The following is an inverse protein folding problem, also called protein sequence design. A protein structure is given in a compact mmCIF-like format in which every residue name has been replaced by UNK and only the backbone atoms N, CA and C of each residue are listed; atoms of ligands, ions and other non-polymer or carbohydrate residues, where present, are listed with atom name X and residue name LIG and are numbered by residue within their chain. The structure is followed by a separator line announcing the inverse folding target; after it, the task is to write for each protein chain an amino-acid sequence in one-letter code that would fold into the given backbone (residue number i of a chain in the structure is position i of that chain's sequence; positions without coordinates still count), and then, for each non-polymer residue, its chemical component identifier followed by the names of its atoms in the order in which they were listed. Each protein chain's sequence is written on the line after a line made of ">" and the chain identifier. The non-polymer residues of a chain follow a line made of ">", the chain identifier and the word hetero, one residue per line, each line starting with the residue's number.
data_IF_629912246332
#
_entry.id   IF_629912246332
#
_cell.length_a   1.000
_cell.length_b   1.000
_cell.length_c   1.000
_cell.angle_alpha   90.00
_cell.angle_beta   90.00
_cell.angle_gamma   90.00
#
_symmetry.space_group_name_H-M   'P 1'
#
loop_
_entity.id
_entity.type
_entity.pdbx_description
1 polymer ?
#
# COMPACT_ATOMS: atom_id res chain seq x y z
N UNK A 1 -25.67 24.65 -96.50
CA UNK A 1 -25.24 24.04 -95.70
C UNK A 1 -24.54 24.84 -94.01
N UNK A 2 -25.70 24.92 -93.04
CA UNK A 2 -25.88 25.96 -91.78
C UNK A 2 -26.19 25.60 -90.80
N UNK A 3 -26.32 24.20 -90.80
CA UNK A 3 -27.07 23.81 -89.04
C UNK A 3 -26.33 22.59 -88.71
N UNK A 4 -25.61 22.49 -88.11
CA UNK A 4 -24.64 22.07 -86.67
C UNK A 4 -24.08 23.11 -86.06
N UNK A 5 -24.48 24.12 -84.89
CA UNK A 5 -23.52 24.88 -84.24
C UNK A 5 -24.10 24.96 -82.17
N UNK A 6 -25.35 24.53 -82.18
CA UNK A 6 -25.49 24.79 -80.49
C UNK A 6 -25.40 23.72 -79.68
N UNK A 7 -25.41 22.98 -80.49
CA UNK A 7 -25.39 21.11 -79.27
C UNK A 7 -23.56 21.47 -78.95
N UNK A 8 -22.77 21.51 -79.47
CA UNK A 8 -21.32 20.98 -79.11
C UNK A 8 -20.83 22.33 -77.79
N UNK A 9 -21.46 22.94 -77.89
CA UNK A 9 -21.40 24.04 -76.71
C UNK A 9 -21.64 24.19 -75.20
N UNK A 10 -22.56 22.71 -75.28
CA UNK A 10 -23.26 22.80 -74.06
C UNK A 10 -22.88 21.63 -73.70
N UNK A 11 -22.27 20.51 -74.37
CA UNK A 11 -21.56 19.58 -74.09
C UNK A 11 -20.41 19.60 -73.36
N UNK A 12 -19.37 20.53 -73.92
CA UNK A 12 -18.16 21.04 -73.70
C UNK A 12 -18.35 21.53 -71.98
N UNK A 13 -19.40 22.28 -72.33
CA UNK A 13 -19.28 22.75 -70.91
C UNK A 13 -20.09 21.56 -69.71
N UNK A 14 -20.70 20.89 -69.76
CA UNK A 14 -21.05 19.44 -69.37
C UNK A 14 -19.76 18.63 -68.54
N UNK A 15 -18.70 18.49 -70.05
CA UNK A 15 -17.53 17.70 -69.62
C UNK A 15 -16.72 18.87 -68.63
N UNK A 16 -16.69 20.16 -68.87
CA UNK A 16 -15.93 20.92 -68.21
C UNK A 16 -16.31 21.32 -66.83
N UNK A 17 -17.25 21.10 -66.27
CA UNK A 17 -17.83 21.11 -65.21
C UNK A 17 -17.93 19.47 -64.13
N UNK A 18 -18.07 18.67 -65.01
CA UNK A 18 -17.73 16.76 -64.55
C UNK A 18 -16.19 17.03 -64.43
N UNK A 19 -15.52 18.10 -65.28
CA UNK A 19 -14.12 17.25 -64.97
C UNK A 19 -13.55 18.11 -63.94
N UNK A 20 -14.00 19.81 -63.31
CA UNK A 20 -14.30 20.60 -62.41
C UNK A 20 -13.98 19.50 -61.11
N UNK A 21 -15.24 18.97 -61.24
CA UNK A 21 -16.34 18.17 -59.40
C UNK A 21 -15.84 16.87 -59.64
N UNK A 22 -14.94 16.80 -60.63
CA UNK A 22 -14.15 15.16 -60.42
C UNK A 22 -12.44 15.29 -59.93
N UNK A 23 -12.26 16.63 -60.17
CA UNK A 23 -11.00 16.94 -59.35
C UNK A 23 -11.11 17.81 -57.99
N UNK A 24 -11.96 18.41 -57.71
CA UNK A 24 -12.63 18.82 -56.56
C UNK A 24 -12.97 17.63 -55.42
N UNK A 25 -13.74 16.62 -55.95
CA UNK A 25 -13.80 15.13 -55.41
C UNK A 25 -12.22 14.08 -54.80
N UNK A 26 -11.28 14.26 -55.99
CA UNK A 26 -10.10 13.75 -56.06
C UNK A 26 -9.38 14.16 -54.67
N UNK A 27 -9.28 15.61 -54.66
CA UNK A 27 -8.77 16.68 -53.48
C UNK A 27 -9.58 16.54 -51.90
N UNK A 28 -10.43 16.31 -51.99
CA UNK A 28 -11.03 16.30 -50.95
C UNK A 28 -11.03 14.62 -50.31
N UNK A 29 -11.06 13.76 -51.13
CA UNK A 29 -11.12 12.24 -50.95
C UNK A 29 -9.50 12.40 -50.50
N UNK A 30 -8.31 13.15 -50.99
CA UNK A 30 -6.50 13.03 -50.74
C UNK A 30 -6.72 13.92 -49.71
N UNK A 31 -7.13 14.64 -49.51
CA UNK A 31 -7.17 15.23 -47.75
C UNK A 31 -7.65 14.76 -46.45
N UNK A 32 -9.19 14.01 -46.60
CA UNK A 32 -9.82 12.50 -46.03
C UNK A 32 -8.65 11.55 -45.75
N UNK A 33 -8.04 11.14 -47.00
CA UNK A 33 -6.96 10.08 -46.62
C UNK A 33 -5.88 10.53 -45.89
N UNK A 34 -5.03 11.49 -46.36
CA UNK A 34 -4.03 12.03 -45.76
C UNK A 34 -4.55 12.26 -44.49
N UNK A 35 -5.45 12.80 -43.90
CA UNK A 35 -5.97 13.05 -42.41
C UNK A 35 -6.05 11.85 -41.57
N UNK A 36 -6.73 10.81 -42.07
CA UNK A 36 -7.27 9.80 -41.96
C UNK A 36 -5.52 8.53 -41.49
N UNK A 37 -4.59 8.95 -42.44
CA UNK A 37 -3.18 8.48 -42.53
C UNK A 37 -2.47 9.35 -41.30
N UNK A 38 -2.40 10.31 -41.11
CA UNK A 38 -1.87 11.44 -40.58
C UNK A 38 -2.42 10.65 -38.83
N UNK A 39 -3.67 10.81 -38.14
CA UNK A 39 -4.35 10.51 -37.41
C UNK A 39 -4.29 9.00 -37.15
N UNK A 40 -3.92 7.93 -37.72
CA UNK A 40 -3.64 6.28 -37.31
C UNK A 40 -1.83 6.96 -36.90
N UNK A 41 -1.23 7.09 -37.93
CA UNK A 41 0.21 7.55 -37.46
C UNK A 41 0.70 8.46 -36.08
N UNK A 42 -0.29 9.61 -36.02
CA UNK A 42 -0.15 9.85 -34.63
C UNK A 42 -0.98 8.79 -33.64
N UNK A 43 -1.74 8.12 -33.98
CA UNK A 43 -2.26 6.97 -32.67
C UNK A 43 -1.17 5.86 -32.19
N UNK A 44 -0.53 5.55 -33.66
CA UNK A 44 0.46 4.58 -33.19
C UNK A 44 1.68 5.29 -32.32
N UNK A 45 2.15 6.66 -32.79
CA UNK A 45 3.73 6.88 -32.54
C UNK A 45 3.61 7.63 -31.57
N UNK A 46 2.28 8.28 -30.93
CA UNK A 46 2.29 9.24 -29.76
C UNK A 46 2.20 8.22 -28.38
N UNK A 47 1.55 6.92 -28.55
CA UNK A 47 1.74 6.70 -27.43
C UNK A 47 2.99 5.71 -26.68
N UNK A 48 3.60 5.77 -28.19
CA UNK A 48 4.99 5.00 -28.04
C UNK A 48 6.32 5.64 -27.50
N UNK A 49 5.83 6.44 -27.94
CA UNK A 49 7.31 8.23 -27.70
C UNK A 49 6.38 8.15 -25.99
N UNK A 50 5.36 8.28 -26.06
CA UNK A 50 4.51 8.84 -24.47
C UNK A 50 5.65 7.04 -23.29
N UNK A 51 5.21 6.12 -23.76
CA UNK A 51 5.41 5.01 -22.93
C UNK A 51 7.35 5.15 -22.77
N UNK A 52 7.96 5.24 -23.62
CA UNK A 52 9.41 5.56 -23.41
C UNK A 52 9.96 6.54 -22.47
N UNK A 53 9.17 7.55 -22.36
CA UNK A 53 9.21 8.42 -21.76
C UNK A 53 8.99 8.28 -19.53
N UNK A 54 7.80 7.64 -19.94
CA UNK A 54 7.49 7.43 -18.61
C UNK A 54 8.01 6.24 -18.46
N UNK A 55 8.93 5.39 -19.03
CA UNK A 55 9.27 3.96 -18.77
C UNK A 55 10.97 4.86 -18.03
N UNK A 56 11.32 6.01 -18.58
CA UNK A 56 12.35 6.20 -18.18
C UNK A 56 12.39 6.78 -16.94
N UNK A 57 11.26 7.60 -16.72
CA UNK A 57 10.66 8.76 -15.38
C UNK A 57 10.32 7.25 -14.23
N UNK A 58 10.29 5.73 -14.80
CA UNK A 58 9.94 4.83 -14.02
C UNK A 58 11.64 4.57 -13.33
N UNK A 59 11.99 4.41 -14.05
CA UNK A 59 13.49 3.82 -13.72
C UNK A 59 13.86 4.88 -12.71
N UNK A 60 13.91 6.32 -12.99
CA UNK A 60 14.69 6.93 -11.84
C UNK A 60 14.20 7.15 -11.04
N UNK A 61 12.27 6.75 -10.90
CA UNK A 61 11.91 6.99 -9.60
C UNK A 61 12.15 5.76 -8.68
N UNK A 62 12.02 4.62 -9.46
CA UNK A 62 12.92 3.08 -8.91
C UNK A 62 13.79 3.52 -8.36
N UNK A 63 15.08 4.40 -8.85
CA UNK A 63 16.43 4.38 -8.88
C UNK A 63 16.26 5.37 -7.52
N UNK A 64 15.60 6.76 -7.28
CA UNK A 64 15.70 6.91 -5.80
C UNK A 64 15.18 6.21 -5.10
N UNK A 65 14.02 6.00 -5.19
CA UNK A 65 13.50 4.94 -4.24
C UNK A 65 14.07 3.58 -3.39
N UNK A 66 15.17 3.36 -4.40
CA UNK A 66 16.31 2.39 -3.92
C UNK A 66 17.21 3.27 -2.75
N UNK A 67 17.31 4.49 -3.27
CA UNK A 67 18.18 5.31 -2.17
C UNK A 67 17.76 5.40 -1.07
N UNK A 68 16.23 5.33 -0.34
CA UNK A 68 15.78 6.33 0.48
C UNK A 68 15.85 4.83 1.28
N UNK A 69 16.66 4.61 2.76
CA UNK A 69 16.87 4.16 3.51
C UNK A 69 16.00 5.02 5.18
N UNK A 70 15.34 3.82 5.07
CA UNK A 70 14.62 4.32 6.69
C UNK A 70 14.93 3.86 7.82
N UNK A 71 15.24 4.82 8.92
CA UNK A 71 16.18 4.41 10.02
C UNK A 71 15.07 3.31 11.04
N UNK A 72 16.05 2.23 11.03
CA UNK A 72 15.33 1.39 12.32
C UNK A 72 16.02 1.69 14.16
N UNK A 73 15.00 2.13 15.06
CA UNK A 73 16.13 1.99 16.29
C UNK A 73 17.18 0.64 16.40
N UNK A 74 17.82 1.04 17.81
CA UNK A 74 19.43 0.87 16.99
C UNK A 74 19.46 -0.48 16.42
N UNK A 75 20.39 -0.62 15.27
CA UNK A 75 20.97 -1.84 14.81
C UNK A 75 21.35 -2.78 16.13
N UNK A 76 20.64 -4.28 15.31
CA UNK A 76 21.07 -5.65 16.77
C UNK A 76 22.49 -5.65 16.04
N UNK A 77 23.07 -5.83 17.54
CA UNK A 77 24.36 -6.58 17.44
C UNK A 77 24.49 -7.49 16.73
N UNK A 78 25.29 -7.67 15.79
CA UNK A 78 25.68 -9.25 15.04
C UNK A 78 24.27 -9.15 14.84
N UNK A 79 23.70 -8.64 13.00
CA UNK A 79 22.28 -9.69 12.52
C UNK A 79 22.61 -10.81 12.07
N UNK A 80 22.20 -11.70 12.04
CA UNK A 80 21.77 -12.62 11.50
C UNK A 80 21.73 -12.88 9.81
N UNK A 81 21.18 -11.46 9.26
CA UNK A 81 21.15 -11.65 8.00
C UNK A 81 21.80 -10.27 7.61
N UNK A 82 21.72 -10.28 6.20
CA UNK A 82 22.96 -9.31 5.71
C UNK A 82 21.15 -7.83 5.59
N UNK A 83 20.01 -8.22 4.95
CA UNK A 83 19.22 -7.29 5.49
C UNK A 83 17.67 -7.75 6.05
N UNK A 84 16.64 -7.34 6.42
CA UNK A 84 15.19 -7.32 6.97
C UNK A 84 14.16 -8.17 5.75
N UNK A 85 14.55 -7.42 5.10
CA UNK A 85 13.45 -8.19 4.22
C UNK A 85 14.03 -9.67 3.56
N UNK A 86 15.45 -9.93 3.12
CA UNK A 86 15.46 -11.50 3.00
C UNK A 86 15.40 -12.44 4.02
N UNK A 87 15.45 -11.60 5.20
CA UNK A 87 15.33 -12.45 6.59
C UNK A 87 13.43 -12.92 6.31
N UNK A 88 13.11 -11.84 6.08
CA UNK A 88 11.09 -12.05 6.24
C UNK A 88 11.07 -12.81 4.80
N UNK A 89 11.42 -12.60 3.43
CA UNK A 89 11.47 -14.10 2.74
C UNK A 89 11.58 -15.44 3.13
N UNK A 90 12.86 -15.29 4.11
CA UNK A 90 13.39 -16.45 4.37
C UNK A 90 11.97 -17.36 5.03
N UNK A 91 11.59 -16.71 6.13
CA UNK A 91 10.36 -16.82 7.05
C UNK A 91 9.62 -17.44 6.48
N UNK A 92 8.96 -16.52 5.06
CA UNK A 92 7.94 -16.52 4.46
C UNK A 92 7.76 -17.89 4.36
N UNK A 93 8.84 -18.39 3.64
CA UNK A 93 9.48 -19.83 2.22
C UNK A 93 9.01 -21.09 3.52
N UNK A 94 9.52 -20.82 5.01
CA UNK A 94 9.49 -21.81 5.90
C UNK A 94 8.18 -21.30 7.19
N UNK A 95 7.35 -20.63 6.68
CA UNK A 95 6.06 -19.96 7.17
C UNK A 95 5.22 -21.34 7.58
N UNK A 96 5.04 -22.04 8.79
CA UNK A 96 4.20 -22.99 9.16
C UNK A 96 2.99 -23.19 8.32
N UNK A 97 2.35 -24.43 7.40
CA UNK A 97 1.05 -24.54 6.81
C UNK A 97 0.11 -23.95 7.89
N UNK A 98 0.17 -23.94 8.79
CA UNK A 98 -1.57 -23.51 10.12
C UNK A 98 -0.66 -22.51 10.84
N UNK A 99 -0.72 -21.61 10.73
CA UNK A 99 -0.90 -20.07 11.75
C UNK A 99 -2.52 -19.54 12.03
N UNK A 100 -2.84 -20.65 11.07
CA UNK A 100 -4.75 -20.93 11.09
C UNK A 100 -5.56 -20.06 12.53
N UNK A 101 -5.14 -20.08 13.56
CA UNK A 101 -5.30 -19.51 14.99
C UNK A 101 -5.44 -18.34 14.91
N UNK A 102 -4.05 -17.74 14.04
CA UNK A 102 -3.69 -16.57 14.19
C UNK A 102 -3.66 -15.27 12.98
N UNK A 103 -4.43 -16.37 11.61
CA UNK A 103 -4.53 -16.05 10.57
C UNK A 103 -6.20 -15.51 10.22
N UNK A 104 -6.70 -16.22 11.23
CA UNK A 104 -8.23 -15.69 10.65
C UNK A 104 -9.08 -16.67 9.69
N UNK A 105 -8.79 -17.07 8.99
CA UNK A 105 -9.14 -18.73 8.19
C UNK A 105 -8.99 -18.93 9.07
N UNK A 106 -10.19 -19.72 9.80
CA UNK A 106 -9.94 -21.02 10.71
C UNK A 106 -10.51 -22.07 10.07
N UNK A 107 -9.19 -22.98 10.80
CA UNK A 107 -9.73 -24.84 10.54
C UNK A 107 -10.76 -24.63 11.33
N UNK A 108 -12.25 -24.82 11.42
CA UNK A 108 -13.40 -24.57 11.77
C UNK A 108 -13.60 -25.53 13.20
N UNK A 109 -12.07 -26.23 13.90
CA UNK A 109 -12.06 -27.27 14.62
C UNK A 109 -11.19 -26.22 15.76
N UNK A 110 -10.42 -24.86 15.53
CA UNK A 110 -9.83 -23.94 16.02
C UNK A 110 -10.13 -23.03 16.46
N UNK A 111 -10.37 -22.37 18.27
CA UNK A 111 -10.82 -21.10 18.76
C UNK A 111 -10.24 -19.89 17.74
N UNK A 112 -11.36 -19.11 17.59
CA UNK A 112 -11.07 -17.89 16.64
C UNK A 112 -10.72 -17.07 17.94
N UNK A 113 -9.14 -16.54 17.74
CA UNK A 113 -8.72 -15.97 18.70
C UNK A 113 -9.10 -14.29 19.24
N UNK A 114 -9.86 -14.17 18.25
CA UNK A 114 -10.50 -12.43 18.48
C UNK A 114 -10.88 -12.38 19.75
N UNK A 115 -11.32 -12.82 20.62
CA UNK A 115 -12.11 -12.64 21.83
C UNK A 115 -11.22 -11.82 23.07
N UNK A 116 -9.82 -12.79 22.79
CA UNK A 116 -8.50 -12.56 23.74
C UNK A 116 -7.76 -11.57 22.99
N UNK A 117 -7.03 -11.67 22.25
CA UNK A 117 -7.11 -10.74 21.31
C UNK A 117 -6.98 -8.79 21.14
N UNK A 118 -8.60 -8.89 21.17
CA UNK A 118 -8.86 -7.78 20.66
C UNK A 118 -9.70 -6.85 21.84
N UNK A 119 -9.18 -7.44 23.13
CA UNK A 119 -9.65 -6.52 24.53
C UNK A 119 -10.99 -6.92 24.56
N UNK A 120 -12.05 -8.05 24.47
CA UNK A 120 -13.22 -7.82 25.21
C UNK A 120 -13.01 -8.98 26.31
N UNK A 121 -12.27 -9.64 26.62
CA UNK A 121 -12.18 -10.47 27.54
C UNK A 121 -11.04 -9.24 28.68
N UNK A 122 -11.18 -9.52 29.73
CA UNK A 122 -10.34 -8.70 30.51
C UNK A 122 -9.29 -9.97 30.81
N UNK A 123 -9.70 -11.05 31.14
CA UNK A 123 -8.76 -12.20 32.17
C UNK A 123 -8.31 -12.56 31.08
N UNK A 124 -7.68 -12.59 29.43
CA UNK A 124 -7.88 -13.71 28.63
C UNK A 124 -6.64 -14.50 28.92
N UNK A 125 -5.47 -14.49 29.31
CA UNK A 125 -4.57 -15.23 29.86
C UNK A 125 -5.21 -16.68 30.55
N UNK A 126 -6.25 -16.26 31.67
CA UNK A 126 -6.62 -17.10 32.53
C UNK A 126 -8.13 -17.80 31.43
N UNK A 127 -8.62 -17.50 30.97
CA UNK A 127 -9.71 -18.25 30.14
C UNK A 127 -8.81 -18.48 28.62
N UNK A 128 -7.84 -18.42 28.40
CA UNK A 128 -7.69 -19.10 26.97
C UNK A 128 -7.92 -20.16 26.82
N UNK A 129 -8.14 -21.12 25.74
CA UNK A 129 -8.14 -22.46 25.87
C UNK A 129 -6.70 -23.11 25.66
N UNK A 130 -6.56 -24.06 26.26
CA UNK A 130 -5.27 -25.05 26.59
C UNK A 130 -4.56 -25.61 25.28
N UNK A 131 -5.38 -25.56 24.09
CA UNK A 131 -5.05 -26.22 22.76
C UNK A 131 -4.69 -24.36 22.38
N UNK A 132 -4.84 -23.17 22.13
CA UNK A 132 -3.96 -22.14 21.59
C UNK A 132 -3.21 -21.61 22.66
N UNK A 133 -2.75 -22.17 23.82
CA UNK A 133 -2.04 -22.00 24.53
C UNK A 133 -0.74 -22.47 24.13
N UNK A 134 -1.00 -23.81 23.91
CA UNK A 134 -0.14 -25.10 23.15
C UNK A 134 0.41 -24.49 22.11
N UNK A 135 -0.29 -23.73 20.89
CA UNK A 135 0.08 -23.98 19.77
C UNK A 135 0.50 -22.47 19.74
N UNK A 136 0.50 -21.48 20.52
CA UNK A 136 1.13 -20.31 20.69
C UNK A 136 2.78 -20.65 21.06
N UNK A 137 2.55 -21.83 22.12
CA UNK A 137 4.55 -22.38 22.64
C UNK A 137 5.15 -22.56 21.09
N UNK A 138 4.18 -23.63 20.67
CA UNK A 138 4.81 -24.13 19.28
C UNK A 138 5.27 -23.46 18.29
N UNK A 139 4.46 -22.02 17.87
CA UNK A 139 5.03 -21.01 17.32
C UNK A 139 5.92 -19.91 17.54
N UNK A 140 5.93 -19.63 18.78
CA UNK A 140 7.26 -18.84 19.55
C UNK A 140 8.15 -18.17 18.65
N UNK A 141 8.82 -19.38 18.59
CA UNK A 141 10.14 -19.48 18.05
C UNK A 141 9.92 -18.84 16.92
N UNK A 142 9.39 -18.82 15.83
CA UNK A 142 8.81 -18.92 14.55
C UNK A 142 8.25 -17.31 14.21
N UNK A 143 7.70 -16.99 15.54
CA UNK A 143 7.27 -15.31 15.79
C UNK A 143 8.20 -14.70 16.09
N UNK A 144 9.50 -15.01 16.39
CA UNK A 144 10.67 -14.75 17.74
C UNK A 144 11.50 -14.52 16.31
N UNK A 145 11.65 -15.01 15.52
CA UNK A 145 12.72 -15.43 14.20
C UNK A 145 12.17 -13.97 13.14
N UNK A 146 10.86 -13.81 12.95
CA UNK A 146 10.01 -12.96 12.07
C UNK A 146 10.20 -11.98 12.59
N UNK A 147 10.20 -11.29 13.73
CA UNK A 147 10.18 -9.84 14.69
C UNK A 147 11.68 -9.77 14.45
N UNK A 148 12.73 -10.80 14.46
CA UNK A 148 14.18 -10.20 14.77
C UNK A 148 14.58 -9.81 13.40
N UNK A 149 13.71 -10.50 11.94
CA UNK A 149 13.73 -10.21 11.05
C UNK A 149 13.22 -8.71 11.11
N UNK A 150 12.36 -8.06 11.51
CA UNK A 150 11.82 -6.71 11.64
C UNK A 150 13.13 -6.15 12.31
N UNK A 151 13.93 -6.99 13.32
CA UNK A 151 14.98 -5.86 13.47
C UNK A 151 16.39 -5.64 13.26
N UNK A 152 16.85 -6.21 11.72
CA UNK A 152 17.82 -6.24 11.18
C UNK A 152 17.85 -5.60 10.48
N UNK A 153 19.31 -4.88 10.01
CA UNK A 153 19.76 -4.41 9.18
C UNK A 153 18.51 -3.50 8.09
N UNK A 154 18.64 -2.31 8.07
CA UNK A 154 18.19 -1.47 6.91
C UNK A 154 17.07 -2.50 5.97
N UNK A 155 15.32 -2.19 6.38
CA UNK A 155 14.37 -2.26 5.02
C UNK A 155 15.23 -1.20 4.12
N UNK A 156 15.66 -2.26 2.77
CA UNK A 156 15.93 -1.45 1.50
C UNK A 156 14.68 -1.42 0.67
N UNK A 157 13.93 -0.81 0.73
CA UNK A 157 12.93 -0.72 -0.30
C UNK A 157 12.77 -1.40 -1.50
N UNK A 158 14.23 -1.65 -2.29
CA UNK A 158 13.98 -2.68 -3.24
C UNK A 158 13.85 -3.90 -3.02
N UNK A 159 14.55 -4.33 -2.29
CA UNK A 159 14.04 -5.84 -1.55
C UNK A 159 12.72 -5.99 -1.81
N UNK A 160 11.64 -4.73 -1.24
CA UNK A 160 10.41 -4.70 -1.01
C UNK A 160 9.62 -4.92 -2.58
N UNK A 161 10.65 -4.50 -3.22
CA UNK A 161 10.07 -4.16 -4.78
C UNK A 161 10.22 -5.61 -6.15
N UNK A 162 10.55 -6.63 -5.40
CA UNK A 162 10.97 -8.20 -5.96
C UNK A 162 9.30 -8.47 -5.78
N UNK A 163 9.22 -9.78 -6.87
CA UNK A 163 8.23 -10.32 -7.28
C UNK A 163 7.25 -11.13 -6.26
N UNK A 164 8.10 -10.67 -5.30
CA UNK A 164 7.53 -11.48 -4.09
C UNK A 164 6.66 -10.41 -2.67
N UNK A 165 5.93 -9.74 -3.58
CA UNK A 165 4.99 -9.33 -2.53
C UNK A 165 4.15 -10.36 -2.91
N UNK A 166 4.02 -11.70 -2.12
CA UNK A 166 2.72 -12.92 -2.31
C UNK A 166 1.80 -12.27 -1.15
N UNK A 167 1.01 -11.85 -1.75
CA UNK A 167 0.10 -10.81 -0.62
C UNK A 167 -0.89 -11.34 0.26
N UNK A 168 -0.87 -12.27 0.19
CA UNK A 168 -1.92 -13.45 1.17
C UNK A 168 -0.45 -13.69 2.33
N UNK A 169 0.26 -14.38 2.23
CA UNK A 169 0.94 -14.85 2.95
C UNK A 169 2.03 -14.05 3.77
N UNK A 170 2.57 -12.68 2.48
CA UNK A 170 3.11 -12.12 3.80
C UNK A 170 1.51 -11.28 4.70
N UNK A 171 0.59 -10.73 4.75
CA UNK A 171 0.00 -9.86 5.60
C UNK A 171 -0.50 -11.01 6.32
N UNK A 172 -1.04 -12.22 6.28
CA UNK A 172 -1.45 -13.37 6.69
C UNK A 172 0.29 -13.33 7.98
N UNK A 173 1.27 -13.42 7.69
CA UNK A 173 2.00 -13.51 8.87
C UNK A 173 2.91 -12.23 9.85
N UNK A 174 2.21 -10.92 8.94
CA UNK A 174 2.52 -10.12 9.68
C UNK A 174 1.18 -9.81 10.89
N UNK A 175 0.00 -10.17 9.90
CA UNK A 175 -1.23 -10.36 11.51
C UNK A 175 -1.45 -11.20 12.32
N UNK A 176 -0.56 -12.41 11.71
CA UNK A 176 -0.48 -13.47 13.13
C UNK A 176 0.52 -13.35 13.89
N UNK A 177 1.62 -12.43 13.19
CA UNK A 177 2.34 -11.94 14.26
C UNK A 177 1.86 -10.83 15.30
N UNK A 178 1.25 -9.65 14.79
CA UNK A 178 0.38 -9.15 15.70
C UNK A 178 -0.65 -9.45 16.82
N UNK A 179 -1.51 -10.67 16.02
CA UNK A 179 -2.03 -11.43 17.48
C UNK A 179 -1.32 -12.05 18.45
N UNK A 180 -0.34 -12.95 18.09
CA UNK A 180 0.96 -13.25 18.66
C UNK A 180 1.29 -12.62 19.60
N UNK A 181 1.67 -11.50 19.48
CA UNK A 181 2.40 -10.56 20.64
C UNK A 181 1.33 -9.97 21.34
N UNK A 182 0.01 -9.68 20.93
CA UNK A 182 -1.00 -9.17 21.64
C UNK A 182 -1.44 -10.36 23.11
N UNK A 183 -1.19 -11.18 22.43
CA UNK A 183 -1.54 -12.35 23.81
C UNK A 183 -0.15 -12.39 25.11
N UNK A 184 1.03 -12.71 24.07
CA UNK A 184 2.27 -12.84 24.33
C UNK A 184 2.34 -11.20 25.41
N UNK A 185 2.53 -10.22 25.19
CA UNK A 185 1.96 -8.58 26.10
C UNK A 185 1.22 -9.19 27.22
N UNK A 186 -0.11 -9.43 27.11
CA UNK A 186 -0.60 -9.81 28.13
C UNK A 186 -0.41 -11.04 29.18
N UNK A 187 0.46 -11.89 28.77
CA UNK A 187 0.96 -13.29 29.43
C UNK A 187 1.72 -12.64 30.04
N UNK A 188 2.83 -11.99 29.59
CA UNK A 188 4.20 -10.64 30.46
C UNK A 188 3.73 -10.15 31.73
N UNK A 189 2.96 -9.05 30.89
CA UNK A 189 2.74 -8.36 32.09
C UNK A 189 2.13 -8.89 33.41
N UNK A 190 1.10 -9.63 32.96
CA UNK A 190 0.31 -11.21 34.34
C UNK A 190 0.93 -11.47 35.08
N UNK A 191 2.75 -11.82 34.31
CA UNK A 191 3.87 -12.78 35.26
C UNK A 191 4.75 -11.71 35.36
N UNK A 192 4.63 -10.08 35.95
CA UNK A 192 5.74 -8.81 36.14
C UNK A 192 6.59 -9.01 35.48
N UNK A 193 6.48 -8.96 34.27
CA UNK A 193 7.37 -8.67 33.39
C UNK A 193 6.84 -8.21 31.95
N UNK A 194 6.97 -6.60 32.98
CA UNK A 194 6.15 -5.66 32.60
C UNK A 194 7.32 -4.45 31.14
N UNK A 195 8.57 -4.91 31.35
CA UNK A 195 10.27 -4.35 30.73
C UNK A 195 9.62 -5.13 29.15
N UNK A 196 9.89 -5.91 29.48
CA UNK A 196 9.78 -7.70 28.25
C UNK A 196 8.86 -7.23 27.29
N UNK A 197 7.33 -7.40 28.42
CA UNK A 197 6.06 -7.16 27.42
C UNK A 197 6.17 -5.64 26.36
N UNK A 198 6.93 -4.35 26.80
CA UNK A 198 7.05 -3.31 26.77
C UNK A 198 7.54 -3.18 24.99
N UNK A 199 8.88 -4.24 25.52
CA UNK A 199 10.03 -4.18 24.13
C UNK A 199 9.32 -4.96 23.21
N UNK A 200 8.80 -6.87 23.63
CA UNK A 200 7.94 -7.05 22.91
C UNK A 200 7.23 -6.45 21.91
N UNK A 201 6.59 -5.78 22.32
CA UNK A 201 4.95 -4.81 21.83
C UNK A 201 6.10 -3.84 21.16
N UNK A 202 6.68 -2.90 21.41
CA UNK A 202 7.00 -1.90 20.68
C UNK A 202 8.04 -2.07 19.60
N UNK A 203 9.03 -3.36 19.92
CA UNK A 203 10.14 -4.10 18.53
C UNK A 203 8.69 -4.46 17.25
N UNK A 204 7.46 -5.22 18.06
CA UNK A 204 6.19 -5.64 17.04
C UNK A 204 5.42 -4.94 15.98
N UNK A 205 5.53 -3.51 17.14
CA UNK A 205 4.78 -2.42 16.69
C UNK A 205 5.88 -1.63 15.03
N UNK A 206 6.90 -1.20 15.92
CA UNK A 206 8.28 -0.98 15.00
C UNK A 206 8.23 -1.31 13.86
N UNK A 207 8.34 -2.81 13.44
CA UNK A 207 8.16 -3.61 12.82
C UNK A 207 6.92 -3.56 11.63
N UNK A 208 5.73 -3.52 12.09
CA UNK A 208 4.60 -3.82 11.59
C UNK A 208 4.26 -2.26 10.61
N UNK A 209 4.92 -1.38 11.69
CA UNK A 209 4.46 0.27 10.96
C UNK A 209 5.45 0.65 9.78
N UNK A 210 6.50 0.29 9.85
CA UNK A 210 7.72 0.20 8.78
C UNK A 210 7.03 -0.51 7.21
N UNK A 211 6.20 -1.52 7.57
CA UNK A 211 5.26 -2.23 6.50
C UNK A 211 4.75 -1.15 5.71
N UNK A 212 3.97 -0.28 6.41
CA UNK A 212 3.31 0.76 5.37
C UNK A 212 3.96 1.12 4.39
N UNK A 213 5.46 1.69 4.41
CA UNK A 213 6.44 1.86 2.96
C UNK A 213 6.67 0.72 2.19
N UNK A 214 5.56 -0.20 2.34
CA UNK A 214 5.61 -1.02 1.19
C UNK A 214 4.22 -0.94 0.46
N UNK A 215 3.86 0.50 0.20
CA UNK A 215 2.54 0.88 -0.36
C UNK A 215 1.21 0.41 0.42
N UNK A 216 0.11 0.61 -0.36
CA UNK A 216 -1.26 0.09 0.06
C UNK A 216 -1.42 -1.15 1.23
N UNK A 217 -1.34 -1.81 0.55
CA UNK A 217 -1.29 -3.56 1.05
C UNK A 217 -0.66 -3.21 2.81
N UNK A 218 0.58 -2.46 2.78
CA UNK A 218 1.63 -2.74 3.63
C UNK A 218 1.33 -1.67 4.47
N UNK A 219 0.47 -0.98 4.50
CA UNK A 219 -0.30 0.30 5.41
C UNK A 219 -1.71 -0.01 5.74
N UNK A 220 -2.34 -0.86 5.12
CA UNK A 220 -3.32 -1.48 5.57
C UNK A 220 -3.13 -2.67 6.55
N UNK A 221 -1.89 -3.53 6.74
CA UNK A 221 -1.51 -4.68 7.51
C UNK A 221 -0.80 -3.36 9.01
N UNK A 222 0.24 -2.79 8.46
CA UNK A 222 0.41 -1.10 9.36
C UNK A 222 -1.10 -1.09 10.28
N UNK A 223 -1.90 -0.12 9.76
CA UNK A 223 -3.28 -0.26 10.60
C UNK A 223 -3.67 -1.22 11.52
N UNK A 224 -3.87 -2.17 10.75
CA UNK A 224 -4.53 -3.26 11.13
C UNK A 224 -3.77 -3.92 12.78
N UNK A 225 -2.39 -3.93 12.37
CA UNK A 225 -1.77 -4.07 13.57
C UNK A 225 -1.56 -3.46 14.73
N UNK A 226 -1.54 -1.57 14.48
CA UNK A 226 -1.52 -0.85 15.19
C UNK A 226 -2.97 -0.95 16.03
N UNK A 227 -3.79 -0.98 15.69
CA UNK A 227 -5.70 -1.10 16.40
C UNK A 227 -5.64 -2.36 17.41
N UNK A 228 -4.65 -3.56 16.90
CA UNK A 228 -4.64 -4.61 17.94
C UNK A 228 -3.62 -4.20 18.86
N UNK A 229 -2.56 -3.99 18.77
CA UNK A 229 -1.14 -3.65 19.48
C UNK A 229 -0.97 -2.59 20.15
N UNK A 230 -1.65 -1.30 19.83
CA UNK A 230 -1.62 -0.25 21.14
C UNK A 230 -2.14 -0.02 22.14
N UNK A 231 -3.40 -1.31 22.18
CA UNK A 231 -4.09 -1.20 23.79
C UNK A 231 -2.95 -1.94 24.40
N UNK A 232 -2.63 -2.70 23.93
CA UNK A 232 -1.43 -3.89 24.96
C UNK A 232 -0.26 -3.02 24.96
N UNK A 233 0.07 -2.59 24.00
CA UNK A 233 1.23 -1.52 24.43
C UNK A 233 1.49 -0.55 25.32
N UNK A 234 0.11 -0.43 25.72
CA UNK A 234 0.08 1.25 26.50
C UNK A 234 -0.09 0.16 28.00
N UNK A 235 -0.94 -0.89 28.03
CA UNK A 235 -1.12 -1.98 28.83
C UNK A 235 -0.08 -2.43 29.64
N UNK A 236 1.18 -3.06 28.45
CA UNK A 236 2.20 -2.69 28.83
C UNK A 236 3.49 -1.84 29.30
N UNK A 237 3.36 -0.34 28.84
CA UNK A 237 3.90 0.54 29.61
C UNK A 237 3.24 1.11 30.94
N UNK A 238 1.79 1.09 30.89
CA UNK A 238 1.17 1.62 32.37
C UNK A 238 1.63 0.63 33.43
N UNK A 239 2.08 -0.86 33.13
CA UNK A 239 2.40 -1.65 33.85
C UNK A 239 4.40 -1.21 34.53
N UNK A 240 5.15 -0.48 33.75
CA UNK A 240 6.32 -0.08 33.72
C UNK A 240 6.48 0.43 35.28
N UNK A 241 7.53 0.30 35.68
CA UNK A 241 8.16 0.92 36.72
C UNK A 241 8.37 2.81 36.43
N UNK A 242 7.72 3.39 37.61
CA UNK A 242 7.60 5.25 36.62
C UNK A 242 9.09 5.44 36.70
N UNK A 243 10.53 5.22 37.30
CA UNK A 243 11.09 5.84 36.61
C UNK A 243 11.68 5.13 35.30
N UNK A 244 11.22 3.94 34.39
CA UNK A 244 11.52 3.92 33.00
C UNK A 244 10.31 4.26 32.23
N UNK A 245 9.15 5.00 32.53
CA UNK A 245 8.24 5.32 31.69
C UNK A 245 8.82 6.61 30.74
N UNK A 246 9.62 7.26 31.36
CA UNK A 246 10.20 8.98 30.62
C UNK A 246 10.59 8.16 29.38
N UNK A 247 11.78 7.34 29.51
CA UNK A 247 12.85 6.84 28.62
C UNK A 247 12.42 6.19 27.96
N UNK A 248 10.75 5.46 27.61
CA UNK A 248 10.01 5.05 26.94
C UNK A 248 8.71 5.29 26.67
N UNK A 249 9.23 6.84 26.80
CA UNK A 249 8.17 7.67 26.04
C UNK A 249 9.17 8.64 24.78
N UNK A 250 10.54 8.40 24.99
CA UNK A 250 11.02 8.73 23.82
C UNK A 250 10.77 7.84 22.61
N UNK A 251 10.62 6.52 23.04
CA UNK A 251 11.03 5.89 22.12
C UNK A 251 9.17 5.66 21.68
N UNK A 252 8.56 6.00 22.20
CA UNK A 252 7.02 6.74 21.32
C UNK A 252 7.12 7.72 20.45
N UNK A 253 7.52 8.46 20.83
CA UNK A 253 8.21 9.68 19.93
C UNK A 253 8.53 9.07 18.14
N UNK A 254 9.59 7.93 18.53
CA UNK A 254 10.46 7.28 17.31
C UNK A 254 9.36 6.27 16.64
N UNK A 255 8.20 5.59 17.38
CA UNK A 255 7.36 4.94 16.65
C UNK A 255 6.96 5.97 15.71
N UNK A 256 5.70 7.05 16.11
CA UNK A 256 5.34 7.53 15.43
C UNK A 256 6.02 7.98 14.09
N UNK A 257 7.04 8.42 14.33
CA UNK A 257 8.04 8.52 12.63
C UNK A 257 7.97 7.46 11.71
N UNK A 258 7.81 6.07 12.28
CA UNK A 258 7.85 5.02 11.23
C UNK A 258 6.92 4.66 10.37
N UNK A 259 5.80 5.30 10.88
CA UNK A 259 4.21 4.50 9.60
C UNK A 259 4.46 6.08 8.41
N UNK A 260 5.11 5.79 7.35
CA UNK A 260 4.43 5.91 5.75
C UNK A 260 3.56 7.18 6.21
N UNK A 261 3.94 8.75 5.26
CA UNK A 261 2.71 9.66 4.72
C UNK A 261 1.99 8.88 3.71
N UNK A 262 0.80 9.42 3.36
CA UNK A 262 -0.51 9.60 2.42
C UNK A 262 0.27 9.53 1.39
N UNK A 263 1.30 10.49 1.07
CA UNK A 263 1.94 11.23 0.02
C UNK A 263 2.92 9.87 -0.39
N UNK A 264 3.62 9.17 0.59
CA UNK A 264 4.56 8.12 0.36
C UNK A 264 4.48 7.02 0.20
N UNK A 265 2.99 6.79 0.60
CA UNK A 265 2.37 5.30 0.22
C UNK A 265 1.55 5.34 -1.13
N UNK A 266 1.19 6.20 -1.35
CA UNK A 266 0.81 6.70 -3.13
C UNK A 266 1.66 6.77 -3.75
N UNK A 267 2.62 7.08 -3.70
CA UNK A 267 4.10 7.06 -4.54
C UNK A 267 4.56 5.93 -4.42
N UNK A 268 4.55 4.92 -3.59
CA UNK A 268 5.08 3.90 -3.22
C UNK A 268 3.94 2.87 -4.09
N UNK A 269 3.11 2.73 -3.97
CA UNK A 269 2.25 2.00 -4.90
C UNK A 269 2.06 1.73 -6.23
N UNK A 270 1.63 3.50 -6.19
CA UNK A 270 1.99 4.30 -8.27
C UNK A 270 3.59 3.14 -9.18
N UNK A 271 4.79 3.28 -8.25
CA UNK A 271 5.69 2.39 -8.50
C UNK A 271 5.86 0.66 -8.17
N UNK A 272 5.15 0.22 -7.18
CA UNK A 272 4.98 -1.14 -7.61
C UNK A 272 4.08 -1.35 -8.23
N UNK A 273 2.70 -1.03 -8.45
CA UNK A 273 1.89 -1.52 -9.62
C UNK A 273 2.45 -1.18 -10.87
N UNK A 274 3.53 -0.33 -11.30
CA UNK A 274 3.73 -0.03 -12.23
C UNK A 274 4.91 -1.46 -12.54
N UNK A 275 5.44 -1.38 -11.54
CA UNK A 275 6.41 -2.45 -11.50
C UNK A 275 6.25 -4.27 -12.02
N UNK A 276 4.90 -4.14 -11.22
CA UNK A 276 4.43 -5.16 -11.50
C UNK A 276 3.35 -5.46 -12.81
N UNK A 277 2.95 -4.56 -13.44
CA UNK A 277 2.43 -4.23 -14.50
C UNK A 277 3.55 -4.71 -16.28
N UNK A 278 4.73 -4.68 -15.48
CA UNK A 278 5.70 -4.36 -16.52
C UNK A 278 6.72 -5.42 -16.07
N UNK A 279 6.11 -6.67 -14.78
CA UNK A 279 7.40 -7.66 -14.22
C UNK A 279 7.77 -8.65 -15.33
N UNK A 280 6.43 -8.58 -16.42
CA UNK A 280 6.39 -10.42 -17.09
C UNK A 280 7.34 -10.00 -18.32
N UNK A 281 7.69 -8.00 -18.45
CA UNK A 281 8.65 -7.74 -19.87
C UNK A 281 10.18 -7.27 -18.84
N UNK A 282 10.31 -7.79 -17.74
CA UNK A 282 12.17 -7.39 -17.29
C UNK A 282 12.64 -8.52 -16.97
N UNK A 283 13.78 -9.04 -17.67
CA UNK A 283 14.67 -9.64 -17.21
C UNK A 283 15.11 -9.47 -15.40
N UNK A 284 15.34 -10.08 -14.98
CA UNK A 284 15.33 -10.79 -13.36
C UNK A 284 16.40 -9.76 -13.20
N UNK A 285 16.95 -8.62 -13.38
CA UNK A 285 18.04 -7.31 -12.82
C UNK A 285 18.21 -6.68 -13.73
N UNK A 286 17.10 -5.01 -12.78
CA UNK A 286 17.30 -4.13 -12.85
C UNK A 286 16.59 -3.60 -14.44
N UNK A 287 15.22 -3.45 -14.72
CA UNK A 287 14.56 -2.47 -15.46
C UNK A 287 15.53 -1.88 -16.40
N UNK A 288 15.72 -2.49 -17.55
CA UNK A 288 15.08 -1.88 -18.67
C UNK A 288 14.50 -2.28 -20.13
N UNK A 289 14.11 -1.69 -20.86
CA UNK A 289 13.02 -2.49 -22.15
C UNK A 289 11.56 -2.77 -21.64
N UNK A 290 10.78 -1.21 -20.71
CA UNK A 290 9.54 -1.43 -20.93
C UNK A 290 9.25 -1.42 -22.73
N UNK A 291 9.68 -0.28 -23.49
CA UNK A 291 10.04 -1.06 -24.83
C UNK A 291 10.00 -1.73 -25.76
N UNK A 292 10.85 -2.93 -24.99
CA UNK A 292 10.82 -4.38 -25.95
C UNK A 292 9.88 -5.65 -25.96
N UNK A 293 8.97 -5.77 -24.97
CA UNK A 293 8.36 -7.24 -24.79
C UNK A 293 6.86 -7.30 -24.28
N UNK A 294 6.28 -6.00 -24.40
CA UNK A 294 4.61 -6.03 -24.88
C UNK A 294 4.05 -7.36 -25.98
N UNK A 295 5.48 -7.94 -26.58
CA UNK A 295 5.29 -8.29 -27.65
C UNK A 295 5.04 -9.94 -28.22
N UNK A 296 5.06 -10.79 -27.14
CA UNK A 296 4.22 -11.53 -27.60
C UNK A 296 3.02 -12.39 -27.96
N UNK A 297 2.13 -12.23 -27.17
CA UNK A 297 0.57 -12.95 -27.29
C UNK A 297 -0.54 -11.98 -27.43
N UNK A 298 -0.78 -10.50 -27.11
CA UNK A 298 -1.86 -9.46 -27.75
C UNK A 298 -1.77 -8.72 -28.45
N UNK A 299 -2.93 -8.52 -29.30
CA UNK A 299 -3.19 -7.31 -30.11
C UNK A 299 -2.91 -6.14 -30.12
N UNK A 300 -2.60 -5.37 -30.97
CA UNK A 300 -1.83 -3.85 -31.28
C UNK A 300 -2.60 -3.06 -30.54
N UNK A 301 -4.35 -3.24 -30.82
CA UNK A 301 -4.97 -2.63 -30.23
C UNK A 301 -5.12 -2.74 -28.49
N UNK A 302 -4.80 -4.04 -27.91
CA UNK A 302 -4.66 -4.09 -26.59
C UNK A 302 -3.69 -3.89 -25.85
N UNK A 303 -2.48 -3.56 -27.10
CA UNK A 303 -1.29 -2.77 -26.01
C UNK A 303 -1.32 -1.39 -26.23
N UNK A 304 -2.05 -0.90 -27.43
CA UNK A 304 -2.78 0.80 -26.68
C UNK A 304 -3.56 1.01 -25.65
N UNK A 305 -4.53 -0.10 -25.73
CA UNK A 305 -4.96 0.21 -24.80
C UNK A 305 -4.31 0.16 -23.54
N UNK A 306 -3.78 -1.20 -22.94
CA UNK A 306 -2.57 -1.38 -21.83
C UNK A 306 -2.14 0.33 -21.68
N UNK A 307 -1.28 0.50 -22.04
CA UNK A 307 -0.53 1.69 -22.27
C UNK A 307 -0.99 2.86 -22.20
N UNK A 308 -2.01 3.23 -22.54
CA UNK A 308 -3.24 4.29 -22.12
C UNK A 308 -3.76 4.45 -20.82
N UNK A 309 -4.01 3.43 -20.44
CA UNK A 309 -4.94 3.28 -19.25
C UNK A 309 -3.90 3.34 -18.17
N UNK A 310 -2.44 2.86 -18.67
CA UNK A 310 -1.66 3.41 -17.18
C UNK A 310 -0.79 4.11 -17.49
N UNK A 311 -0.78 5.37 -18.70
CA UNK A 311 -0.51 6.50 -18.77
C UNK A 311 -1.72 7.62 -17.72
N UNK A 312 -2.51 7.21 -18.57
CA UNK A 312 -3.69 7.81 -16.99
C UNK A 312 -3.74 7.83 -16.12
N UNK A 313 -3.79 6.68 -15.43
CA UNK A 313 -3.31 5.51 -14.06
C UNK A 313 -1.98 6.93 -12.96
N UNK A 314 -1.12 6.45 -13.77
CA UNK A 314 0.23 6.70 -13.38
C UNK A 314 0.30 8.79 -13.13
N UNK A 315 -0.48 9.54 -14.18
CA UNK A 315 -0.96 10.96 -13.92
C UNK A 315 -1.20 11.23 -12.74
N UNK A 316 -2.95 10.37 -12.44
CA UNK A 316 -3.55 10.36 -11.27
C UNK A 316 -2.76 9.67 -10.44
N UNK A 317 -2.38 8.84 -10.32
CA UNK A 317 -1.70 8.74 -8.81
C UNK A 317 -0.57 9.38 -8.18
N UNK A 318 -0.19 10.39 -9.56
CA UNK A 318 1.15 11.76 -8.95
C UNK A 318 -0.37 12.18 -8.59
N UNK A 319 -0.64 13.22 -8.91
CA UNK A 319 -1.66 14.00 -8.21
C UNK A 319 -2.65 13.49 -7.59
N UNK A 320 -2.79 12.58 -6.54
CA UNK A 320 -3.15 11.53 -5.90
C UNK A 320 -2.35 11.98 -4.63
N UNK A 321 -0.65 11.55 -5.15
CA UNK A 321 0.31 11.58 -4.26
C UNK A 321 0.67 12.58 -3.60
N UNK A 322 0.22 13.95 -4.61
CA UNK A 322 0.68 14.99 -4.21
C UNK A 322 -0.30 15.91 -3.58
N UNK A 323 -1.77 15.76 -3.97
CA UNK A 323 -2.67 16.11 -2.81
C UNK A 323 -2.94 15.56 -1.64
N UNK A 324 -1.79 14.29 -0.96
CA UNK A 324 -2.43 13.26 -0.10
C UNK A 324 -2.34 13.81 1.37
N UNK A 325 -1.77 15.30 1.62
CA UNK A 325 -2.03 15.86 3.07
C UNK A 325 -3.39 16.75 3.05
N UNK A 326 -4.31 16.54 2.40
CA UNK A 326 -5.30 17.17 2.06
C UNK A 326 -6.71 16.62 1.83
N UNK A 327 -7.13 16.26 2.51
CA UNK A 327 -8.46 15.31 2.51
C UNK A 327 -9.25 15.54 1.52
N UNK A 328 -9.85 16.72 1.12
CA UNK A 328 -10.66 17.40 0.39
C UNK A 328 -9.94 17.31 -0.94
N UNK A 329 -8.56 17.28 -1.15
CA UNK A 329 -8.49 16.98 -2.60
C UNK A 329 -7.56 15.65 -2.56
N UNK A 330 -7.24 15.15 -1.55
CA UNK A 330 -7.49 13.74 -1.97
C UNK A 330 -8.35 13.70 -1.93
N UNK A 331 -9.51 13.17 -1.92
CA UNK A 331 -11.10 12.90 -2.01
C UNK A 331 -11.08 12.88 -3.59
N UNK A 332 -11.31 14.43 -3.66
CA UNK A 332 -11.33 14.56 -5.58
C UNK A 332 -10.47 13.93 -6.39
N UNK A 333 -8.96 13.87 -5.82
CA UNK A 333 -8.40 13.35 -6.70
C UNK A 333 -8.70 11.70 -6.47
N UNK A 334 -8.81 10.89 -5.46
CA UNK A 334 -9.01 9.91 -5.75
C UNK A 334 -10.49 9.38 -6.25
N UNK A 335 -11.50 10.25 -6.56
CA UNK A 335 -12.90 9.87 -7.32
C UNK A 335 -12.38 10.15 -8.72
N UNK A 336 -11.45 10.86 -9.31
CA UNK A 336 -10.76 10.88 -10.38
C UNK A 336 -10.08 10.08 -11.31
N UNK A 337 -9.80 8.94 -9.69
CA UNK A 337 -8.95 7.37 -10.48
C UNK A 337 -9.91 6.69 -11.33
N UNK A 338 -10.36 6.75 -12.29
CA UNK A 338 -10.83 5.96 -13.02
C UNK A 338 -11.11 4.29 -12.82
N UNK A 339 -12.29 3.65 -12.86
CA UNK A 339 -12.13 2.47 -12.33
C UNK A 339 -11.94 1.31 -13.52
N UNK A 340 -12.05 2.06 -14.59
CA UNK A 340 -11.92 1.17 -15.82
C UNK A 340 -10.16 0.91 -15.80
N UNK A 341 -9.52 1.79 -15.52
CA UNK A 341 -7.79 1.92 -15.44
C UNK A 341 -7.80 1.14 -14.79
N UNK A 342 -8.05 1.08 -13.47
CA UNK A 342 -7.48 0.34 -12.15
C UNK A 342 -8.06 -1.10 -12.06
N UNK A 343 -9.15 -1.58 -12.83
CA UNK A 343 -9.85 -2.76 -13.11
C UNK A 343 -8.23 -3.71 -13.89
N UNK A 344 -7.71 -2.74 -14.92
CA UNK A 344 -6.54 -3.76 -15.37
C UNK A 344 -5.28 -3.75 -14.85
N UNK A 345 -5.12 -2.95 -13.72
CA UNK A 345 -3.43 -2.50 -13.65
C UNK A 345 -3.29 -2.39 -11.41
N UNK A 346 -4.40 -3.26 -10.78
CA UNK A 346 -3.99 -3.54 -9.19
C UNK A 346 -3.92 -5.14 -9.28
N UNK A 347 -3.00 -5.56 -8.89
CA UNK A 347 -2.43 -6.73 -8.82
C UNK A 347 -3.77 -7.51 -7.83
N UNK A 348 -4.17 -6.63 -7.45
CA UNK A 348 -5.37 -6.93 -6.35
C UNK A 348 -6.59 -7.41 -6.51
N UNK A 349 -7.25 -6.34 -7.48
CA UNK A 349 -8.29 -6.24 -7.36
C UNK A 349 -9.19 -5.71 -6.26
N UNK A 350 -8.34 -5.00 -5.29
CA UNK A 350 -9.13 -4.57 -4.33
C UNK A 350 -9.36 -3.15 -4.27
N UNK A 351 -9.08 -2.67 -5.08
CA UNK A 351 -9.52 -1.42 -4.76
C UNK A 351 -9.71 -0.16 -6.81
N UNK A 352 -11.12 -0.21 -5.96
CA UNK A 352 -11.82 1.16 -6.73
C UNK A 352 -11.66 2.39 -6.40
N UNK A 353 -11.84 3.48 -6.93
CA UNK A 353 -11.73 4.40 -6.57
C UNK A 353 -12.23 5.27 -4.72
N UNK A 354 -13.78 4.35 -4.61
CA UNK A 354 -13.77 4.50 -3.34
C UNK A 354 -12.89 4.17 -2.03
N UNK A 355 -12.15 3.16 -2.62
CA UNK A 355 -11.08 2.47 -1.80
C UNK A 355 -10.04 3.13 -1.54
N UNK A 356 -9.32 3.88 -2.44
CA UNK A 356 -8.18 4.99 -2.23
C UNK A 356 -8.56 6.12 -1.08
N UNK A 357 -9.64 6.97 -1.14
CA UNK A 357 -10.65 7.66 -0.24
C UNK A 357 -10.48 7.07 1.25
N UNK A 358 -11.09 5.95 1.33
CA UNK A 358 -10.74 5.57 2.67
C UNK A 358 -9.89 5.06 2.79
N UNK A 359 -9.34 4.75 2.17
CA UNK A 359 -7.73 4.11 2.43
C UNK A 359 -6.87 5.46 2.83
N UNK A 360 -7.21 7.04 2.47
CA UNK A 360 -6.48 8.48 3.06
C UNK A 360 -7.35 8.46 4.25
N UNK A 361 -8.34 8.32 4.56
CA UNK A 361 -9.03 8.72 6.16
C UNK A 361 -8.55 7.88 6.75
N UNK A 362 -8.14 6.10 6.53
CA UNK A 362 -7.58 5.13 6.84
C UNK A 362 -5.69 5.10 7.58
N UNK A 363 -5.10 6.02 6.50
CA UNK A 363 -3.94 6.72 7.42
C UNK A 363 -3.97 7.60 8.10
N UNK A 364 -4.88 9.02 7.66
CA UNK A 364 -4.91 9.79 8.56
C UNK A 364 -5.48 9.11 10.24
N UNK A 365 -6.17 7.95 10.42
CA UNK A 365 -7.04 7.44 11.67
C UNK A 365 -5.67 7.03 12.28
N UNK A 366 -4.73 6.35 11.64
CA UNK A 366 -3.45 5.54 11.90
C UNK A 366 -2.33 6.75 12.81
N UNK A 367 -2.33 7.52 11.87
CA UNK A 367 -1.79 8.61 12.54
C UNK A 367 -2.14 9.22 13.71
N UNK A 368 -3.17 9.04 13.93
CA UNK A 368 -4.27 10.38 15.10
C UNK A 368 -4.07 9.37 16.41
N UNK A 369 -4.34 7.68 15.82
CA UNK A 369 -3.86 6.99 17.25
C UNK A 369 -2.13 6.53 17.16
N UNK A 370 -1.08 7.11 16.52
CA UNK A 370 0.23 7.21 16.98
C UNK A 370 0.29 8.81 17.58
N UNK A 371 -0.36 9.74 17.42
CA UNK A 371 -0.22 10.68 18.32
C UNK A 371 -0.90 10.56 19.32
N UNK A 372 -1.90 9.67 19.34
CA UNK A 372 -2.35 9.63 20.71
C UNK A 372 -1.85 9.25 22.02
N UNK A 373 -1.12 7.53 21.16
CA UNK A 373 0.26 7.10 22.16
C UNK A 373 1.00 7.77 22.49
N UNK A 374 2.13 8.80 21.79
CA UNK A 374 2.58 9.96 22.14
C UNK A 374 1.87 10.73 23.10
N UNK A 375 1.02 11.08 23.09
CA UNK A 375 0.30 12.00 24.19
C UNK A 375 -0.09 11.48 25.16
N UNK A 376 -1.20 9.78 25.02
CA UNK A 376 -0.38 9.16 26.78
C UNK A 376 0.80 9.31 27.27
N UNK A 377 2.06 8.53 26.47
CA UNK A 377 3.22 8.51 26.93
C UNK A 377 3.72 9.86 27.42
N UNK A 378 3.49 10.72 27.40
CA UNK A 378 3.59 12.23 27.73
C UNK A 378 3.16 12.37 28.86
N UNK A 379 2.41 11.86 29.27
CA UNK A 379 1.30 12.57 30.56
C UNK A 379 0.01 12.61 30.49
N UNK A 380 -0.40 12.75 29.48
CA UNK A 380 -2.11 12.82 28.90
C UNK A 380 -2.62 14.24 29.39
N UNK A 381 -1.46 15.43 29.26
CA UNK A 381 -1.71 16.71 29.54
C UNK A 381 -2.42 17.77 28.97
N UNK A 382 -3.23 17.98 29.14
CA UNK A 382 -4.36 19.06 28.14
C UNK A 382 -5.76 18.44 27.63
N UNK A 383 -6.06 18.57 26.16
CA UNK A 383 -6.81 17.91 25.44
C UNK A 383 -6.25 17.22 24.66
N UNK A 384 -7.02 15.61 24.34
CA UNK A 384 -6.88 14.85 23.55
C UNK A 384 -6.62 15.13 22.10
N UNK A 385 -5.79 14.17 21.03
CA UNK A 385 -5.19 14.95 20.03
C UNK A 385 -6.60 15.17 18.74
N UNK A 386 -7.01 16.00 17.87
CA UNK A 386 -8.17 16.12 17.45
C UNK A 386 -8.99 14.54 16.94
N UNK A 387 -9.76 14.28 16.58
CA UNK A 387 -10.29 13.17 16.53
C UNK A 387 -10.86 11.95 17.42
N UNK A 388 -10.28 12.55 18.58
CA UNK A 388 -10.06 11.56 19.83
C UNK A 388 -10.68 12.65 20.84
N UNK A 389 -12.10 11.83 22.09
CA UNK A 389 -13.12 12.13 22.44
C UNK A 389 -12.06 11.18 24.44
N UNK A 390 -12.14 12.22 25.16
CA UNK A 390 -11.62 11.67 26.08
C UNK A 390 -13.02 11.07 27.35
N UNK A 391 -12.84 10.08 27.66
CA UNK A 391 -13.84 9.41 28.33
C UNK A 391 -13.29 8.82 29.53
N UNK A 392 -13.73 8.41 30.47
CA UNK A 392 -13.15 8.00 32.01
C UNK A 392 -12.29 7.05 31.82
N UNK A 393 -11.28 6.94 32.23
CA UNK A 393 -9.59 6.13 32.41
C UNK A 393 -9.07 5.85 30.74
N UNK A 394 -10.23 6.44 30.03
CA UNK A 394 -9.69 6.08 28.99
C UNK A 394 -10.08 7.11 27.34
N UNK A 395 -9.49 6.89 26.29
CA UNK A 395 -10.09 7.88 25.23
C UNK A 395 -10.44 7.00 23.92
N UNK A 396 -11.49 7.65 23.46
CA UNK A 396 -12.41 6.86 22.34
C UNK A 396 -12.23 7.34 21.00
N UNK A 397 -12.23 6.73 19.84
CA UNK A 397 -12.60 7.25 18.24
C UNK A 397 -13.27 6.35 17.70
N UNK A 398 -13.69 7.08 16.71
CA UNK A 398 -14.56 6.80 15.65
C UNK A 398 -13.50 5.95 14.76
N UNK A 399 -13.51 4.83 14.27
CA UNK A 399 -12.82 4.80 12.89
C UNK A 399 -13.88 5.11 11.32
N UNK A 400 -13.27 4.85 10.58
CA UNK A 400 -13.46 4.68 9.03
C UNK A 400 -15.31 4.32 8.84
N UNK A 401 -15.03 3.09 9.29
CA UNK A 401 -16.26 2.15 9.47
C UNK A 401 -17.57 2.32 10.43
N UNK A 402 -16.81 3.49 11.44
CA UNK A 402 -18.10 4.14 12.39
C UNK A 402 -17.86 3.39 13.66
N UNK A 403 -17.51 2.59 13.82
CA UNK A 403 -17.43 1.62 14.80
C UNK A 403 -15.85 2.44 15.92
N UNK A 404 -16.55 2.34 16.98
CA UNK A 404 -15.79 3.24 18.40
C UNK A 404 -14.84 2.42 18.84
N UNK A 405 -13.64 2.81 19.07
CA UNK A 405 -12.36 2.31 19.42
C UNK A 405 -11.85 2.75 20.76
N UNK A 406 -11.40 1.69 21.92
CA UNK A 406 -11.12 2.68 23.44
C UNK A 406 -10.05 2.26 23.93
N UNK A 407 -9.19 3.38 23.76
CA UNK A 407 -8.01 3.01 24.89
C UNK A 407 -7.21 3.40 25.65
N UNK A 408 -7.32 2.54 26.93
CA UNK A 408 -7.01 3.02 28.12
C UNK A 408 -5.99 3.44 28.14
N UNK A 409 -6.05 5.03 29.21
CA UNK A 409 -5.64 5.41 30.08
C UNK A 409 -4.95 5.63 30.99
N UNK A 410 -3.18 4.60 31.22
CA UNK A 410 -3.14 4.46 32.66
C UNK A 410 -3.43 5.74 33.92
N UNK A 411 -3.34 5.34 35.01
CA UNK A 411 -3.82 6.72 36.08
C UNK A 411 -1.94 7.09 36.23
N UNK A 412 -1.64 8.25 35.78
CA UNK A 412 -0.78 9.35 36.11
C UNK A 412 -0.35 9.22 37.83
N UNK A 413 0.22 8.84 37.86
CA UNK A 413 1.33 9.37 39.85
C UNK A 413 1.91 10.75 39.54
#
# INVERSE_FOLDING_TARGET
>A
MEWCRPRCASDARALEVSDTVARMIRRVVFIVVGLVVVLAAAFLVIPFVQARSLGAQLATDVAAIRQTKWPRNPPVPNPRHDNGFQCFVAMLKVMPRDVSPFDGKGDTAAPNPGAWVRAEDPEPVKTMPPELDARAQELSKWFDELRDCGNSRHLQYVDALTPWALPPRYGEAVMALSRFTSLEVRKLVANGLAEEAFNRCSSTLAFTLDQSHQGLLGAMVASASLRMLAPRCIEAWGALPAPLRPLTSAGWVTLATRFASAKEIFATERVCSSIYLFEPLAPHQGVPHVDELLLSDTTVISRWLVLRSWSSWDARMRALSQAAESPKERAQQAAALDALGQSWMSPANFAGAANYEKFGERVDQTRTVLTTLQWISGGAKGEPPPGMTRVDGAVEYKDADGKVHRIAVPPLE
#
